data_IF_495054509974
#
_entry.id   IF_495054509974
#
_cell.length_a   1.000
_cell.length_b   1.000
_cell.length_c   1.000
_cell.angle_alpha   90.00
_cell.angle_beta   90.00
_cell.angle_gamma   90.00
#
_symmetry.space_group_name_H-M   'P 1'
#
loop_
_entity.id
_entity.type
_entity.pdbx_description
1 polymer ?
#
# COMPACT_ATOMS: atom_id res chain seq x y z
N UNK A 1 26.42 4.66 -11.73
CA UNK A 1 25.86 5.75 -11.52
C UNK A 1 24.81 5.61 -10.28
N UNK A 2 23.71 6.59 -10.00
CA UNK A 2 23.09 6.90 -8.52
C UNK A 2 21.81 6.27 -9.20
N UNK A 3 21.46 7.05 -10.29
CA UNK A 3 20.29 6.57 -11.30
C UNK A 3 20.12 4.65 -11.21
N UNK A 4 21.05 4.59 -11.66
CA UNK A 4 21.65 2.64 -12.26
C UNK A 4 21.69 2.35 -10.85
N UNK A 5 21.78 2.45 -9.66
CA UNK A 5 21.80 2.01 -8.55
C UNK A 5 20.62 1.84 -8.19
N UNK A 6 19.43 3.18 -8.40
CA UNK A 6 18.21 3.23 -7.97
C UNK A 6 17.54 2.63 -8.17
N UNK A 7 17.51 2.38 -9.44
CA UNK A 7 16.86 0.85 -10.07
C UNK A 7 17.14 -0.47 -10.37
N UNK A 8 17.94 -0.94 -9.75
CA UNK A 8 18.75 -1.89 -9.39
C UNK A 8 17.51 -2.43 -8.07
N UNK A 9 18.05 -1.07 -6.83
CA UNK A 9 17.18 -1.64 -5.89
C UNK A 9 15.85 -1.61 -6.14
N UNK A 10 15.13 -0.34 -6.80
CA UNK A 10 13.74 -0.96 -7.09
C UNK A 10 13.71 -2.82 -7.59
N UNK A 11 14.11 -2.99 -8.42
CA UNK A 11 14.25 -4.42 -8.68
C UNK A 11 14.02 -5.20 -7.78
N UNK A 12 14.52 -5.11 -7.00
CA UNK A 12 15.51 -6.30 -5.97
C UNK A 12 14.35 -5.75 -4.67
N UNK A 13 13.74 -4.86 -4.80
CA UNK A 13 12.58 -4.32 -3.95
C UNK A 13 10.66 -5.39 -4.21
N UNK A 14 11.24 -5.10 -5.57
CA UNK A 14 9.84 -5.69 -6.52
C UNK A 14 10.03 -7.55 -6.74
N UNK A 15 10.94 -7.79 -6.37
CA UNK A 15 11.26 -9.49 -5.96
C UNK A 15 10.98 -9.72 -4.90
N UNK A 16 11.23 -8.83 -3.33
CA UNK A 16 10.87 -9.41 -2.64
C UNK A 16 9.13 -9.27 -2.65
N UNK A 17 8.57 -8.87 -3.17
CA UNK A 17 7.10 -8.74 -2.87
C UNK A 17 6.46 -10.36 -3.65
N UNK A 18 7.35 -10.38 -5.16
CA UNK A 18 6.84 -11.51 -5.16
C UNK A 18 7.10 -12.73 -4.63
N UNK A 19 8.39 -12.93 -4.06
CA UNK A 19 9.47 -14.24 -3.18
C UNK A 19 9.89 -13.16 -1.87
N UNK A 20 8.74 -13.70 -0.70
CA UNK A 20 8.96 -12.90 0.65
C UNK A 20 10.23 -13.70 0.96
N UNK A 21 10.88 -13.03 1.56
CA UNK A 21 12.15 -12.87 2.61
C UNK A 21 12.23 -11.95 4.19
N UNK A 22 11.85 -13.54 4.86
CA UNK A 22 11.93 -12.63 5.97
C UNK A 22 12.86 -11.89 6.69
N UNK A 23 14.07 -12.10 6.48
CA UNK A 23 15.17 -11.01 6.65
C UNK A 23 15.23 -9.79 6.64
N UNK A 24 14.82 -9.67 5.26
CA UNK A 24 14.57 -8.29 4.54
C UNK A 24 13.62 -7.58 5.26
N UNK A 25 12.86 -7.62 6.35
CA UNK A 25 11.35 -7.42 6.91
C UNK A 25 11.74 -6.33 7.70
N UNK A 26 12.82 -5.87 8.04
CA UNK A 26 13.40 -4.67 8.98
C UNK A 26 13.69 -3.38 7.54
N UNK A 27 14.55 -3.76 6.47
CA UNK A 27 14.94 -2.96 5.71
C UNK A 27 13.87 -2.61 5.21
N UNK A 28 12.55 -3.53 4.77
CA UNK A 28 11.30 -3.04 3.87
C UNK A 28 10.56 -2.41 4.81
N UNK A 29 10.49 -2.10 6.15
CA UNK A 29 9.76 -1.06 6.24
C UNK A 29 10.90 0.26 6.65
N UNK A 30 11.92 0.12 6.71
CA UNK A 30 12.79 1.42 6.81
C UNK A 30 12.52 2.37 4.86
N UNK A 31 12.29 1.19 4.03
CA UNK A 31 12.03 1.79 2.53
C UNK A 31 10.40 2.60 2.74
N UNK A 32 9.94 1.66 3.23
CA UNK A 32 7.91 2.13 3.10
C UNK A 32 7.96 3.63 3.73
N UNK A 33 9.32 4.10 4.82
CA UNK A 33 9.18 4.92 6.12
C UNK A 33 9.59 6.26 5.02
N UNK A 34 8.82 6.98 3.92
CA UNK A 34 9.59 8.19 3.26
C UNK A 34 10.52 8.88 4.14
N UNK A 35 10.66 9.40 5.01
CA UNK A 35 11.51 10.11 6.00
C UNK A 35 12.95 9.47 5.99
N UNK A 36 13.15 8.30 5.42
CA UNK A 36 14.29 7.49 5.75
C UNK A 36 14.79 7.56 4.45
N UNK A 37 14.33 7.74 3.39
CA UNK A 37 14.90 7.77 1.78
C UNK A 37 14.93 9.10 1.17
N UNK A 38 15.82 9.35 0.25
CA UNK A 38 16.32 10.56 -0.66
C UNK A 38 15.04 10.37 -1.80
N UNK A 39 14.45 9.63 -2.14
CA UNK A 39 13.21 9.45 -3.30
C UNK A 39 12.53 9.07 -2.52
N UNK A 40 11.49 9.32 -3.01
CA UNK A 40 9.54 8.92 -2.82
C UNK A 40 8.96 7.73 -3.19
N UNK A 41 9.68 6.90 -4.64
CA UNK A 41 9.84 5.65 -4.92
C UNK A 41 10.06 4.68 -4.50
N UNK A 42 11.18 4.89 -3.59
CA UNK A 42 11.24 4.01 -2.51
C UNK A 42 9.86 3.75 -1.85
N UNK A 43 9.35 4.80 -1.17
CA UNK A 43 8.07 4.41 0.15
C UNK A 43 6.84 3.82 -0.91
N UNK A 44 6.67 4.61 -2.15
CA UNK A 44 5.40 3.46 -2.61
C UNK A 44 5.92 2.08 -2.98
N UNK A 45 7.37 1.52 -3.47
CA UNK A 45 7.12 0.74 -4.10
C UNK A 45 7.32 -0.57 -3.13
N UNK A 46 8.34 0.12 -1.62
CA UNK A 46 8.06 -0.71 -0.60
C UNK A 46 6.61 -0.55 0.52
N UNK A 47 5.55 0.22 -0.19
CA UNK A 47 4.15 0.06 0.38
C UNK A 47 3.59 -0.98 -0.20
N UNK A 48 3.92 -0.89 -1.45
CA UNK A 48 3.05 -2.49 -2.26
C UNK A 48 3.90 -3.80 -1.85
N UNK A 49 4.89 -3.53 -1.81
CA UNK A 49 5.51 -5.17 -1.40
C UNK A 49 5.46 -5.71 0.12
N UNK A 50 5.45 -4.40 1.15
CA UNK A 50 4.61 -4.96 2.40
C UNK A 50 3.19 -5.45 2.78
N UNK A 51 2.17 -5.90 1.09
CA UNK A 51 0.97 -6.51 1.11
C UNK A 51 1.78 -8.12 1.32
N UNK A 52 2.91 -8.68 1.37
CA UNK A 52 3.32 -10.08 1.30
C UNK A 52 4.05 -10.33 2.03
N UNK A 53 3.81 -9.06 3.46
CA UNK A 53 4.31 -9.25 5.01
C UNK A 53 3.58 -8.78 5.95
N UNK A 54 2.81 -9.89 5.96
CA UNK A 54 1.63 -9.62 7.10
C UNK A 54 2.65 -8.73 8.35
N UNK A 55 1.94 -8.45 9.36
CA UNK A 55 2.04 -7.76 10.93
C UNK A 55 1.76 -6.27 11.17
N UNK A 56 1.97 -6.47 12.39
CA UNK A 56 1.72 -5.29 13.46
C UNK A 56 1.96 -3.71 12.69
N UNK A 57 3.56 -4.37 12.57
CA UNK A 57 4.65 -2.91 12.70
C UNK A 57 4.34 -3.00 10.48
N UNK A 58 3.91 -3.99 9.87
CA UNK A 58 3.61 -3.37 8.27
C UNK A 58 2.24 -2.35 8.51
N UNK A 59 1.28 -3.35 9.02
CA UNK A 59 -0.25 -2.16 9.23
C UNK A 59 -0.23 -0.91 9.89
N UNK A 60 1.01 -0.74 10.78
CA UNK A 60 1.26 0.63 11.03
C UNK A 60 2.31 1.58 9.73
N UNK A 61 2.77 1.10 9.50
CA UNK A 61 3.58 1.70 8.27
C UNK A 61 3.06 2.15 7.32
N UNK A 62 2.00 1.57 6.60
CA UNK A 62 1.29 1.43 5.91
C UNK A 62 -0.07 2.69 6.08
N UNK A 63 -0.88 2.52 7.25
CA UNK A 63 -1.32 3.09 7.91
C UNK A 63 -1.03 4.68 7.95
N UNK A 64 -0.09 5.04 8.59
CA UNK A 64 0.94 5.85 8.51
C UNK A 64 1.22 6.77 7.00
N UNK A 65 1.54 5.61 5.72
CA UNK A 65 1.67 6.74 4.85
C UNK A 65 0.38 7.07 4.08
N UNK A 66 -0.86 6.09 4.52
CA UNK A 66 -2.14 6.75 4.04
C UNK A 66 -2.36 8.63 3.84
N UNK A 67 -1.88 9.04 4.94
CA UNK A 67 -1.53 10.46 5.27
C UNK A 67 -0.62 11.19 4.11
N UNK A 68 0.62 10.29 4.11
CA UNK A 68 1.35 11.37 3.04
C UNK A 68 1.38 12.30 1.95
N UNK A 69 1.54 13.25 1.49
CA UNK A 69 0.67 13.82 0.24
C UNK A 69 1.05 13.12 -1.13
N UNK A 70 1.98 12.62 -1.35
CA UNK A 70 2.54 12.06 -2.51
C UNK A 70 1.13 10.87 -2.65
N UNK A 71 0.79 11.12 -3.80
CA UNK A 71 -0.42 9.95 -4.07
C UNK A 71 -0.45 8.37 -4.57
N UNK A 72 0.93 8.63 -5.21
CA UNK A 72 1.72 6.81 -5.10
C UNK A 72 1.55 6.56 -4.22
N UNK A 73 2.58 6.61 -3.05
CA UNK A 73 2.76 6.21 -1.45
C UNK A 73 1.27 6.03 -0.88
N UNK A 74 0.19 6.44 -1.04
CA UNK A 74 -0.85 6.89 -0.59
C UNK A 74 -2.11 5.57 -0.95
N UNK A 75 -1.69 5.44 -2.92
CA UNK A 75 -2.39 4.46 -3.60
C UNK A 75 -1.71 3.27 -2.93
N UNK A 76 -0.72 2.89 -2.93
CA UNK A 76 0.04 1.34 -2.34
C UNK A 76 -0.08 1.14 -1.35
N UNK A 77 -0.34 2.13 -0.64
CA UNK A 77 -0.37 1.31 1.47
C UNK A 77 -1.73 1.24 1.04
N UNK A 78 -3.00 1.75 0.74
CA UNK A 78 -4.44 1.39 0.46
C UNK A 78 -4.55 0.12 0.27
N UNK A 79 -4.23 -0.23 -1.40
CA UNK A 79 -3.85 -1.42 -1.78
C UNK A 79 -3.79 -2.73 -0.91
N UNK A 80 -2.35 -2.70 -0.08
CA UNK A 80 -2.13 -3.42 0.79
C UNK A 80 -2.34 -3.76 1.39
N UNK A 81 -3.10 -2.86 2.47
CA UNK A 81 -3.81 -2.66 3.69
C UNK A 81 -5.38 -3.61 3.26
N UNK A 82 -5.77 -3.09 1.95
CA UNK A 82 -7.09 -4.09 1.52
C UNK A 82 -6.30 -5.78 1.35
N UNK A 83 -5.29 -5.96 0.41
CA UNK A 83 -4.64 -7.48 0.64
C UNK A 83 -4.35 -7.66 1.69
N UNK A 84 -4.05 -7.21 2.68
CA UNK A 84 -3.86 -7.74 4.19
C UNK A 84 -4.90 -7.62 5.04
N UNK A 85 -5.90 -7.67 4.08
CA UNK A 85 -7.61 -8.08 4.77
C UNK A 85 -8.24 -7.06 5.38
N UNK A 86 -7.89 -5.94 5.69
CA UNK A 86 -8.30 -4.63 6.65
C UNK A 86 -9.58 -4.04 5.84
N UNK A 87 -11.12 -3.45 5.99
CA UNK A 87 -11.96 -3.53 5.01
C UNK A 87 -12.07 -2.22 6.12
N UNK A 88 -13.38 -2.02 5.30
CA UNK A 88 -14.07 -0.72 5.60
C UNK A 88 -14.66 -0.22 7.25
N UNK A 89 -14.51 -1.19 7.72
CA UNK A 89 -14.64 -1.03 9.41
C UNK A 89 -13.64 -1.09 10.06
N UNK A 90 -12.18 -1.41 9.25
CA UNK A 90 -11.32 -1.65 10.32
C UNK A 90 -10.95 0.17 10.14
N UNK A 91 -10.95 0.49 9.02
CA UNK A 91 -10.37 1.90 8.55
C UNK A 91 -11.45 3.07 8.50
N UNK A 92 -12.21 2.91 9.43
CA UNK A 92 -13.42 3.66 9.49
C UNK A 92 -12.87 5.20 10.11
N UNK A 93 -12.43 4.84 11.52
CA UNK A 93 -11.93 5.95 12.16
C UNK A 93 -10.50 6.72 11.21
N UNK A 94 -10.11 6.47 10.30
CA UNK A 94 -9.24 6.91 9.53
C UNK A 94 -9.91 7.76 8.32
N UNK A 95 -11.26 6.72 7.40
CA UNK A 95 -12.17 7.29 6.32
C UNK A 95 -12.89 8.36 6.72
N UNK A 96 -13.37 8.48 8.33
CA UNK A 96 -14.40 9.50 8.59
C UNK A 96 -13.71 10.84 9.42
N UNK A 97 -12.14 10.64 9.16
CA UNK A 97 -11.34 11.45 10.31
C UNK A 97 -11.03 12.55 9.58
N UNK A 98 -10.14 13.06 9.98
CA UNK A 98 -10.33 14.80 9.31
C UNK A 98 -8.96 15.46 8.14
N UNK A 99 -8.04 14.04 8.24
CA UNK A 99 -6.96 14.03 7.22
C UNK A 99 -7.73 13.84 5.81
N UNK A 100 -7.39 14.84 5.26
CA UNK A 100 -7.96 14.99 3.64
C UNK A 100 -7.46 13.64 2.39
N UNK A 101 -6.14 13.40 3.08
CA UNK A 101 -5.37 12.71 1.87
C UNK A 101 -5.70 11.31 2.70
N UNK A 102 -5.99 10.70 3.33
CA UNK A 102 -6.32 9.21 4.16
C UNK A 102 -7.16 9.16 3.60
N UNK A 103 -8.42 10.11 3.98
CA UNK A 103 -10.04 9.59 3.71
C UNK A 103 -10.17 9.79 2.47
N UNK A 104 -9.76 10.43 1.42
CA UNK A 104 -9.94 10.18 -0.34
C UNK A 104 -9.29 9.02 -0.77
N UNK A 105 -7.89 8.79 -0.42
CA UNK A 105 -7.60 7.30 -0.61
C UNK A 105 -8.37 6.14 -0.86
N UNK A 106 -8.81 5.87 0.74
CA UNK A 106 -9.81 5.04 1.19
C UNK A 106 -11.16 4.93 0.95
N UNK A 107 -11.75 5.74 0.44
CA UNK A 107 -13.15 6.28 0.09
C UNK A 107 -13.02 5.86 -1.69
N UNK A 108 -11.66 6.34 -2.43
CA UNK A 108 -12.02 5.57 -3.74
C UNK A 108 -10.99 4.37 -3.66
N UNK A 109 -10.54 3.63 -2.89
CA UNK A 109 -10.48 2.42 -2.81
C UNK A 109 -11.57 1.57 -2.75
N UNK A 110 -12.38 1.90 -1.70
CA UNK A 110 -13.68 0.68 -1.22
C UNK A 110 -14.62 1.16 -2.49
N UNK A 111 -14.83 2.25 -2.84
CA UNK A 111 -15.62 2.67 -4.12
C UNK A 111 -15.43 1.87 -5.52
N UNK A 112 -13.92 1.73 -5.83
CA UNK A 112 -13.84 0.54 -6.74
C UNK A 112 -13.87 -0.61 -6.68
N UNK A 113 -13.59 -1.28 -5.57
CA UNK A 113 -14.02 -2.53 -5.01
C UNK A 113 -15.71 -2.76 -5.05
N UNK A 114 -16.24 -1.69 -4.51
CA UNK A 114 -17.57 -2.05 -4.87
C UNK A 114 -18.23 -2.04 -6.02
N UNK A 115 -17.75 -0.74 -7.07
CA UNK A 115 -17.99 -1.16 -8.25
C UNK A 115 -17.47 -2.60 -9.08
N UNK A 116 -16.20 -2.93 -8.94
CA UNK A 116 -16.02 -4.42 -9.09
C UNK A 116 -17.16 -5.56 -8.66
N UNK A 117 -17.22 -5.23 -7.51
CA UNK A 117 -18.16 -6.62 -6.66
C UNK A 117 -19.19 -6.14 -7.62
N UNK A 118 -19.98 -5.80 -8.08
CA UNK A 118 -21.45 -5.08 -8.53
C UNK A 118 -21.31 -5.76 -9.95
N UNK A 119 -20.36 -5.55 -10.58
CA UNK A 119 -20.13 -6.12 -12.27
C UNK A 119 -19.58 -7.50 -12.01
N UNK A 120 -18.95 -7.87 -10.96
CA UNK A 120 -18.50 -9.82 -11.59
C UNK A 120 -20.53 -10.21 -10.81
N UNK A 121 -21.50 -9.91 -9.68
CA UNK A 121 -22.74 -10.04 -9.50
C UNK A 121 -23.18 -9.67 -10.78
N UNK A 122 -23.39 -9.02 -11.42
CA UNK A 122 -24.53 -8.80 -12.55
C UNK A 122 -23.72 -9.79 -13.94
N UNK A 123 -22.78 -10.04 -14.25
CA UNK A 123 -21.81 -11.26 -15.06
C UNK A 123 -22.25 -12.64 -14.43
N UNK A 124 -22.83 -12.92 -12.99
CA UNK A 124 -23.49 -14.06 -12.67
C UNK A 124 -24.43 -14.40 -12.69
N UNK A 125 -25.10 -13.32 -12.74
CA UNK A 125 -26.89 -13.22 -13.02
C UNK A 125 -27.13 -13.08 -14.34
N UNK A 126 -26.36 -13.07 -15.41
CA UNK A 126 -26.75 -13.12 -16.75
C UNK A 126 -26.51 -14.77 -17.44
N UNK A 127 -26.59 -15.40 -16.76
CA UNK A 127 -26.18 -16.83 -17.25
C UNK A 127 -27.38 -17.89 -17.09
#
# INVERSE_FOLDING_TARGET
DGARDDELRFSCLRYLGHYPYPPAYADLLRYATPSENARWEYAAIASSVLASYPGAETAAVLERNLYHPNWYIRFNASKSLEQLGFGYRDLIDVIEGHDRYASEILRYRFDVRELEERREDAVCTTV
#
